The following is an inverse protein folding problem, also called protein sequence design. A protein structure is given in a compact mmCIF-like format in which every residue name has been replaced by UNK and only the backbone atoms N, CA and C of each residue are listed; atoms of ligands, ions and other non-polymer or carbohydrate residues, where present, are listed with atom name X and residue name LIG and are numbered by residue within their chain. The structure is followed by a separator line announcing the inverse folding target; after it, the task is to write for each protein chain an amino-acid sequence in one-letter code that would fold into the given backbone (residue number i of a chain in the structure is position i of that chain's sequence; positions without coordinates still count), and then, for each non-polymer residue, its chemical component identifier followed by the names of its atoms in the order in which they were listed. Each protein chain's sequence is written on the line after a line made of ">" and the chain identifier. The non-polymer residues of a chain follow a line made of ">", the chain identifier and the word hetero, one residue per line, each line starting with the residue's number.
data_IF_361817708268
#
_entry.id   IF_361817708268
#
_cell.length_a   1.000
_cell.length_b   1.000
_cell.length_c   1.000
_cell.angle_alpha   90.00
_cell.angle_beta   90.00
_cell.angle_gamma   90.00
#
_symmetry.space_group_name_H-M   'P 1'
#
loop_
_entity.id
_entity.type
_entity.pdbx_description
1 polymer ?
#
# COMPACT_ATOMS: atom_id res chain seq x y z
N UNK A 1 28.67 65.29 -20.28
CA UNK A 1 28.24 64.31 -20.50
C UNK A 1 28.83 62.84 -19.86
N UNK A 2 27.98 62.12 -19.02
CA UNK A 2 28.45 60.99 -18.39
C UNK A 2 27.46 59.81 -19.15
N UNK A 3 28.30 58.86 -19.45
CA UNK A 3 27.11 58.03 -19.88
C UNK A 3 27.05 57.00 -18.95
N UNK A 4 25.98 56.01 -18.26
CA UNK A 4 26.34 55.36 -17.17
C UNK A 4 25.30 53.92 -18.27
N UNK A 5 26.52 52.98 -18.53
CA UNK A 5 26.48 51.96 -19.14
C UNK A 5 25.52 51.09 -17.54
N UNK A 6 24.14 50.93 -17.81
CA UNK A 6 23.83 49.83 -16.90
C UNK A 6 23.80 48.05 -17.52
N UNK A 7 24.25 47.48 -17.11
CA UNK A 7 24.86 46.22 -16.92
C UNK A 7 23.50 45.24 -16.70
N UNK A 8 22.65 45.01 -17.34
CA UNK A 8 21.13 44.39 -16.81
C UNK A 8 21.60 43.05 -16.97
N UNK A 9 22.52 42.15 -15.90
CA UNK A 9 22.79 40.94 -15.78
C UNK A 9 21.16 40.24 -15.62
N UNK A 10 20.69 39.69 -16.44
CA UNK A 10 19.71 38.52 -16.57
C UNK A 10 19.85 37.23 -16.01
N UNK A 11 19.86 37.25 -14.72
CA UNK A 11 19.86 36.03 -14.21
C UNK A 11 19.17 34.78 -14.70
N UNK A 12 19.00 34.40 -15.71
CA UNK A 12 18.29 32.85 -15.80
C UNK A 12 18.32 32.10 -14.68
N UNK A 13 17.45 32.24 -13.67
CA UNK A 13 16.97 31.15 -12.83
C UNK A 13 16.62 30.33 -14.02
N UNK A 14 17.39 29.06 -14.20
CA UNK A 14 16.49 27.93 -14.80
C UNK A 14 16.41 27.26 -13.44
N UNK A 15 15.13 27.17 -13.14
CA UNK A 15 14.65 26.12 -12.58
C UNK A 15 14.35 24.89 -13.21
N UNK A 16 15.23 24.31 -13.30
CA UNK A 16 15.25 22.76 -13.88
C UNK A 16 14.39 22.29 -12.97
N UNK A 17 12.92 21.82 -13.50
CA UNK A 17 11.99 21.20 -12.72
C UNK A 17 12.48 19.90 -13.32
N UNK A 18 13.21 19.23 -12.18
CA UNK A 18 13.64 17.72 -12.48
C UNK A 18 12.30 16.82 -12.21
N UNK A 19 11.54 16.15 -13.49
CA UNK A 19 10.88 15.10 -13.39
C UNK A 19 11.58 14.01 -13.57
N UNK A 20 11.28 13.03 -12.84
CA UNK A 20 10.70 12.26 -11.63
C UNK A 20 11.44 13.40 -9.94
N UNK A 21 10.00 13.85 -9.84
CA UNK A 21 10.71 14.95 -8.13
C UNK A 21 11.12 13.90 -7.01
N UNK A 22 10.25 12.63 -7.25
CA UNK A 22 11.34 11.66 -6.19
C UNK A 22 11.28 10.05 -6.81
N UNK A 23 12.06 9.48 -5.97
CA UNK A 23 11.79 7.85 -6.29
C UNK A 23 12.85 6.93 -5.28
N UNK A 24 11.80 5.90 -5.43
CA UNK A 24 12.32 4.89 -3.97
C UNK A 24 12.41 3.34 -4.89
N UNK A 25 12.88 2.37 -4.37
CA UNK A 25 12.37 1.11 -4.62
C UNK A 25 11.73 0.49 -3.37
N UNK A 26 10.19 0.22 -3.62
CA UNK A 26 9.17 -0.16 -2.58
C UNK A 26 9.60 -1.44 -1.91
N UNK A 27 10.14 -2.62 -3.00
CA UNK A 27 10.07 -3.86 -3.06
C UNK A 27 11.57 -3.88 -4.16
N UNK A 28 12.30 -5.44 -4.08
CA UNK A 28 13.00 -5.68 -4.89
C UNK A 28 12.31 -5.59 -6.46
N UNK A 29 13.47 -4.68 -7.47
CA UNK A 29 13.03 -5.05 -8.80
C UNK A 29 11.84 -4.05 -8.91
N UNK A 30 11.29 -3.33 -7.71
CA UNK A 30 9.95 -2.32 -8.21
C UNK A 30 10.20 -1.23 -7.91
N UNK A 31 10.39 -0.41 -8.81
CA UNK A 31 10.92 1.44 -8.89
C UNK A 31 9.46 2.31 -8.62
N UNK A 32 9.41 2.94 -7.81
CA UNK A 32 8.27 4.03 -7.67
C UNK A 32 9.35 5.04 -8.11
N UNK A 33 8.49 6.13 -9.50
CA UNK A 33 8.21 7.34 -9.91
C UNK A 33 7.44 8.49 -9.24
N UNK A 34 7.80 9.43 -8.40
CA UNK A 34 7.09 10.33 -8.31
C UNK A 34 7.04 11.81 -9.15
N UNK A 35 6.28 12.03 -9.95
CA UNK A 35 6.04 12.81 -11.06
C UNK A 35 4.76 13.83 -10.39
N UNK A 36 5.75 14.77 -11.55
CA UNK A 36 4.40 16.22 -11.26
C UNK A 36 3.82 16.57 -12.69
N UNK A 37 3.48 15.56 -13.60
CA UNK A 37 2.79 15.71 -14.76
C UNK A 37 4.29 16.15 -15.87
N UNK A 38 4.85 16.67 -15.49
CA UNK A 38 5.89 17.49 -16.50
C UNK A 38 6.56 16.73 -17.51
N UNK A 39 7.66 17.41 -18.46
CA UNK A 39 8.17 16.29 -19.16
C UNK A 39 9.72 15.84 -18.44
N UNK A 40 9.84 14.45 -18.51
CA UNK A 40 10.77 13.45 -17.65
C UNK A 40 11.70 12.71 -18.40
N UNK A 41 12.80 12.10 -17.48
CA UNK A 41 13.44 11.34 -18.14
C UNK A 41 14.06 10.30 -16.53
N UNK A 42 14.30 9.04 -16.58
CA UNK A 42 14.80 8.07 -15.77
C UNK A 42 15.45 7.21 -16.31
N UNK A 43 16.55 7.20 -15.73
CA UNK A 43 17.83 6.19 -16.47
C UNK A 43 17.33 4.94 -15.99
N UNK A 44 17.06 3.64 -16.00
CA UNK A 44 17.14 2.05 -15.65
C UNK A 44 18.28 1.75 -16.33
N UNK A 45 18.97 1.10 -15.26
CA UNK A 45 20.03 0.07 -15.71
C UNK A 45 20.18 -1.61 -15.66
N UNK A 46 20.34 -2.42 -16.19
CA UNK A 46 19.83 -3.29 -17.01
C UNK A 46 20.86 -4.48 -16.07
N UNK A 47 22.41 -4.32 -15.94
CA UNK A 47 23.22 -4.49 -14.90
C UNK A 47 23.68 -3.59 -14.41
N UNK A 48 24.23 -3.72 -12.66
CA UNK A 48 24.19 -2.79 -11.85
C UNK A 48 26.04 -2.79 -11.59
N UNK A 49 26.84 -3.84 -12.07
CA UNK A 49 27.98 -3.62 -11.95
C UNK A 49 28.78 -3.41 -13.21
N UNK A 50 29.42 -2.78 -13.48
CA UNK A 50 30.58 -2.56 -14.34
C UNK A 50 31.05 -3.61 -15.14
N UNK A 51 31.79 -4.73 -14.01
CA UNK A 51 32.35 -5.84 -14.02
C UNK A 51 31.61 -6.82 -14.85
N UNK A 52 30.30 -7.07 -14.37
CA UNK A 52 29.03 -7.60 -15.22
C UNK A 52 29.14 -7.16 -16.81
N UNK A 53 29.24 -5.91 -16.90
CA UNK A 53 28.87 -5.17 -18.23
C UNK A 53 30.29 -5.48 -19.41
N UNK A 54 31.33 -5.40 -18.22
CA UNK A 54 32.64 -5.56 -19.12
C UNK A 54 32.88 -6.68 -19.51
N UNK A 55 32.21 -7.91 -18.46
CA UNK A 55 32.72 -9.08 -18.61
C UNK A 55 32.06 -9.88 -20.20
N UNK A 56 31.47 -8.71 -20.49
CA UNK A 56 30.08 -9.75 -21.89
C UNK A 56 31.03 -9.28 -23.26
N UNK A 57 30.88 -10.22 -24.59
CA UNK A 57 31.70 -10.28 -25.51
C UNK A 57 31.17 -8.87 -26.00
N UNK A 58 29.53 -8.22 -25.97
CA UNK A 58 29.43 -6.67 -26.48
C UNK A 58 29.16 -6.10 -25.52
N UNK A 59 29.93 -5.41 -24.53
CA UNK A 59 30.30 -5.24 -23.13
C UNK A 59 29.22 -3.98 -22.96
N UNK A 60 27.40 -5.14 -23.26
CA UNK A 60 26.50 -4.62 -23.01
C UNK A 60 25.68 -3.90 -23.73
N UNK A 61 26.13 -3.31 -25.13
CA UNK A 61 25.67 -3.04 -26.23
C UNK A 61 24.45 -3.42 -26.59
N UNK A 62 24.52 -4.84 -27.09
CA UNK A 62 23.72 -5.66 -27.53
C UNK A 62 22.66 -5.88 -26.58
N UNK A 63 22.12 -5.44 -25.25
CA UNK A 63 21.04 -5.52 -24.82
C UNK A 63 20.01 -4.96 -24.84
N UNK A 64 19.05 -5.66 -25.45
CA UNK A 64 17.34 -5.74 -25.88
C UNK A 64 16.68 -5.00 -24.50
N UNK A 65 16.09 -4.34 -25.04
CA UNK A 65 14.86 -3.98 -23.74
C UNK A 65 13.58 -3.98 -24.04
N UNK A 66 12.80 -4.82 -23.54
CA UNK A 66 11.16 -5.07 -23.33
C UNK A 66 10.35 -4.06 -22.32
N UNK A 67 9.43 -3.39 -22.85
CA UNK A 67 7.88 -2.81 -21.87
C UNK A 67 7.01 -3.94 -22.05
N UNK A 68 6.52 -3.98 -20.86
CA UNK A 68 5.17 -5.15 -21.17
C UNK A 68 5.20 -6.53 -22.01
N UNK A 69 6.87 -6.63 -22.22
CA UNK A 69 6.37 -7.94 -23.37
C UNK A 69 6.76 -7.33 -24.40
N UNK A 70 6.65 -5.90 -25.17
CA UNK A 70 6.95 -5.23 -26.33
C UNK A 70 8.61 -4.90 -26.47
N UNK A 71 9.16 -4.64 -27.41
CA UNK A 71 10.57 -4.53 -27.71
C UNK A 71 10.63 -2.91 -28.13
N UNK A 72 11.19 -2.36 -27.47
CA UNK A 72 11.63 -1.22 -27.51
C UNK A 72 12.80 -0.91 -28.38
N UNK A 73 12.64 0.50 -29.10
CA UNK A 73 14.21 0.83 -29.82
C UNK A 73 15.21 1.26 -29.60
N UNK A 74 15.42 1.31 -28.03
CA UNK A 74 16.35 1.50 -27.51
C UNK A 74 17.48 0.47 -26.87
N UNK A 75 18.69 0.18 -27.58
CA UNK A 75 19.76 -0.83 -26.60
C UNK A 75 20.48 -0.23 -26.03
N UNK A 76 21.47 -1.17 -25.30
CA UNK A 76 22.19 -0.93 -24.25
C UNK A 76 22.05 -1.42 -23.21
N UNK A 77 22.79 -1.30 -22.12
CA UNK A 77 22.78 -1.29 -20.43
C UNK A 77 21.66 -0.04 -19.95
N UNK A 78 21.56 0.72 -20.72
CA UNK A 78 20.58 1.94 -19.61
C UNK A 78 19.58 2.18 -20.83
N UNK A 79 18.60 2.14 -20.40
CA UNK A 79 16.99 2.60 -20.77
C UNK A 79 16.57 3.95 -20.18
N UNK A 80 16.16 4.76 -20.85
CA UNK A 80 15.97 6.05 -20.66
C UNK A 80 14.81 6.01 -20.74
N UNK A 81 13.55 6.06 -19.53
CA UNK A 81 12.11 5.91 -19.39
C UNK A 81 11.97 7.71 -19.45
N UNK A 82 10.80 7.59 -20.62
CA UNK A 82 10.12 9.19 -20.36
C UNK A 82 9.25 8.79 -20.13
N UNK A 83 9.13 9.92 -18.92
CA UNK A 83 8.05 10.50 -18.07
C UNK A 83 7.66 11.84 -18.91
N UNK A 84 6.08 11.49 -19.20
CA UNK A 84 5.57 12.43 -19.80
C UNK A 84 3.67 12.45 -19.18
N UNK A 85 3.94 13.47 -18.25
CA UNK A 85 2.38 13.33 -17.27
C UNK A 85 2.32 12.28 -16.30
N UNK A 86 1.48 11.01 -16.55
CA UNK A 86 1.22 9.82 -15.65
C UNK A 86 2.07 8.67 -16.35
N UNK A 87 2.28 8.54 -17.96
CA UNK A 87 3.07 7.77 -18.54
C UNK A 87 4.40 7.32 -17.80
N UNK A 88 5.00 6.05 -18.16
CA UNK A 88 6.19 5.84 -18.01
C UNK A 88 6.47 4.67 -16.90
N UNK A 89 5.01 4.37 -16.25
CA UNK A 89 4.75 3.02 -15.64
C UNK A 89 4.80 1.56 -16.99
N UNK A 90 5.69 0.79 -16.13
CA UNK A 90 5.68 -0.69 -16.81
C UNK A 90 6.45 -1.88 -15.99
N UNK A 91 6.23 -2.86 -16.71
CA UNK A 91 7.22 -4.10 -16.09
C UNK A 91 8.64 -3.99 -17.66
N UNK A 92 9.47 -3.25 -17.20
CA UNK A 92 11.03 -2.85 -18.28
C UNK A 92 11.67 -4.52 -17.50
N UNK A 93 12.17 -5.18 -19.03
CA UNK A 93 12.91 -6.43 -18.88
C UNK A 93 14.18 -6.02 -19.69
N UNK A 94 15.42 -6.69 -19.69
CA UNK A 94 16.33 -6.69 -20.17
C UNK A 94 16.56 -7.61 -20.88
N UNK A 95 17.22 -7.88 -22.01
CA UNK A 95 17.54 -9.28 -22.32
C UNK A 95 18.83 -9.36 -23.10
N UNK A 96 19.44 -10.33 -23.22
CA UNK A 96 20.64 -10.77 -24.09
C UNK A 96 20.22 -10.51 -25.37
N UNK A 97 21.36 -10.51 -26.44
CA UNK A 97 21.23 -11.11 -27.92
C UNK A 97 20.66 -11.62 -28.11
N UNK A 98 20.44 -12.77 -27.58
CA UNK A 98 20.14 -14.46 -27.74
C UNK A 98 19.01 -14.66 -26.32
N UNK A 99 18.16 -13.76 -26.70
CA UNK A 99 17.02 -13.51 -25.99
C UNK A 99 16.66 -13.92 -24.16
N UNK A 100 17.98 -14.39 -23.58
CA UNK A 100 17.79 -14.50 -22.72
C UNK A 100 17.54 -13.55 -21.66
N UNK A 101 16.71 -13.42 -20.67
CA UNK A 101 16.45 -12.34 -19.73
C UNK A 101 17.68 -12.53 -18.70
N UNK A 102 18.14 -10.90 -18.57
CA UNK A 102 18.87 -10.64 -18.00
C UNK A 102 18.34 -10.20 -16.03
N UNK A 103 17.43 -9.15 -16.42
CA UNK A 103 16.95 -8.67 -15.06
C UNK A 103 15.80 -7.91 -15.89
N UNK A 104 14.77 -7.45 -15.06
CA UNK A 104 13.79 -6.56 -14.66
C UNK A 104 13.56 -5.56 -13.63
N UNK A 105 12.46 -4.59 -14.21
CA UNK A 105 12.40 -3.55 -13.19
C UNK A 105 10.68 -3.82 -13.33
N UNK A 106 9.95 -3.59 -12.38
CA UNK A 106 8.21 -2.87 -12.55
C UNK A 106 8.89 -1.09 -12.12
N UNK A 107 8.60 -0.36 -13.14
CA UNK A 107 7.91 0.82 -12.99
C UNK A 107 6.71 1.46 -12.44
N UNK A 108 6.43 1.84 -11.79
CA UNK A 108 5.08 2.69 -10.54
C UNK A 108 5.58 3.74 -10.63
N UNK A 109 4.36 4.43 -11.04
CA UNK A 109 4.05 5.92 -11.51
C UNK A 109 3.31 6.72 -10.33
N UNK A 110 3.49 7.67 -9.57
CA UNK A 110 3.14 8.66 -8.08
C UNK A 110 2.73 9.54 -8.98
N UNK A 111 1.64 10.20 -8.48
CA UNK A 111 1.06 11.64 -9.17
C UNK A 111 1.32 12.04 -8.19
N UNK A 112 1.87 13.49 -8.15
CA UNK A 112 2.00 13.97 -7.32
C UNK A 112 0.53 14.23 -6.31
N UNK A 113 0.51 14.97 -5.22
CA UNK A 113 -0.76 15.01 -4.25
C UNK A 113 -1.86 16.16 -4.85
N UNK A 114 -1.83 16.91 -4.99
CA UNK A 114 -2.56 18.15 -5.85
C UNK A 114 -3.26 17.79 -7.33
N UNK A 115 -2.36 16.98 -8.03
CA UNK A 115 -3.16 16.75 -9.39
C UNK A 115 -3.84 15.28 -9.09
N UNK A 116 -3.46 14.25 -8.04
CA UNK A 116 -4.20 13.19 -8.35
C UNK A 116 -6.04 12.72 -7.85
N UNK A 117 -6.32 11.75 -9.36
CA UNK A 117 -7.63 11.33 -8.73
C UNK A 117 -7.43 9.77 -7.74
N UNK A 118 -7.91 9.59 -6.57
CA UNK A 118 -7.45 8.81 -5.69
C UNK A 118 -7.97 7.62 -6.19
N UNK A 119 -7.62 6.30 -5.93
CA UNK A 119 -7.54 4.80 -6.00
C UNK A 119 -8.89 4.65 -5.46
N UNK A 120 -8.43 4.80 -3.91
CA UNK A 120 -9.46 4.59 -2.91
C UNK A 120 -10.82 5.36 -2.67
N UNK A 121 -11.69 5.21 -2.30
CA UNK A 121 -12.97 6.30 -2.11
C UNK A 121 -12.67 6.51 -0.82
N UNK A 122 -13.10 7.43 -0.14
CA UNK A 122 -13.05 7.98 1.61
C UNK A 122 -13.97 8.17 1.85
N UNK A 123 -14.39 7.32 3.04
CA UNK A 123 -15.46 7.06 3.50
C UNK A 123 -15.47 8.19 4.86
N UNK A 124 -16.92 8.01 5.36
CA UNK A 124 -16.90 9.00 6.14
C UNK A 124 -15.56 9.86 7.67
N UNK A 125 -14.99 8.59 7.37
CA UNK A 125 -14.17 7.99 8.85
C UNK A 125 -12.82 7.99 8.31
N UNK A 126 -12.57 7.40 6.75
CA UNK A 126 -11.07 7.70 6.27
C UNK A 126 -11.29 6.70 4.99
N UNK A 127 -10.16 6.61 4.53
CA UNK A 127 -10.09 5.62 3.46
C UNK A 127 -10.11 3.45 4.13
N UNK A 128 -9.32 3.78 4.88
CA UNK A 128 -8.87 2.68 5.69
C UNK A 128 -9.75 2.80 6.78
N UNK A 129 -10.60 1.40 7.03
CA UNK A 129 -12.03 0.97 8.30
C UNK A 129 -11.10 -0.08 8.42
N UNK A 130 -10.62 0.25 9.80
CA UNK A 130 -9.57 -0.76 10.34
C UNK A 130 -10.93 -1.48 11.63
N UNK A 131 -10.23 -2.88 12.30
CA UNK A 131 -11.11 -3.23 13.25
C UNK A 131 -10.92 -4.87 13.67
N UNK A 132 -10.51 -4.52 15.38
CA UNK A 132 -9.85 -6.06 15.62
C UNK A 132 -11.43 -6.58 16.82
N UNK A 133 -11.51 -8.14 16.25
CA UNK A 133 -12.87 -9.02 17.08
C UNK A 133 -12.40 -9.01 18.74
N UNK A 134 -11.24 -8.65 18.75
CA UNK A 134 -10.30 -8.77 20.41
C UNK A 134 -9.28 -8.02 20.90
N UNK A 135 -8.90 -8.50 21.70
CA UNK A 135 -7.27 -7.98 21.95
C UNK A 135 -6.33 -8.43 21.80
N UNK A 136 -6.05 -9.85 21.16
CA UNK A 136 -5.40 -10.81 20.76
C UNK A 136 -4.04 -10.42 19.75
N UNK A 137 -4.31 -9.19 19.28
CA UNK A 137 -3.06 -8.42 18.62
C UNK A 137 -3.91 -8.55 16.54
N UNK A 138 -4.70 -9.17 16.52
CA UNK A 138 -5.37 -9.99 15.28
C UNK A 138 -6.57 -8.28 15.24
N UNK A 139 -6.47 -8.04 13.50
CA UNK A 139 -7.22 -6.97 13.37
C UNK A 139 -7.37 -7.08 11.73
N UNK A 140 -8.24 -6.39 11.09
CA UNK A 140 -8.58 -6.77 10.02
C UNK A 140 -8.61 -4.98 9.10
N UNK A 141 -8.53 -4.61 7.92
CA UNK A 141 -8.45 -3.59 7.53
C UNK A 141 -9.13 -3.78 6.14
N UNK A 142 -10.27 -2.92 5.74
CA UNK A 142 -11.28 -2.82 4.70
C UNK A 142 -10.93 -1.66 4.14
N UNK A 143 -11.29 -1.43 2.30
CA UNK A 143 -11.49 -0.36 1.55
C UNK A 143 -12.31 -0.72 0.96
N UNK A 144 -12.17 0.65 0.05
CA UNK A 144 -13.81 0.20 -1.24
C UNK A 144 -12.67 1.38 -2.37
N UNK A 145 -13.12 0.60 -3.79
CA UNK A 145 -11.93 0.92 -4.79
C UNK A 145 -12.81 2.07 -5.38
N UNK A 146 -12.43 3.09 -6.02
CA UNK A 146 -13.41 3.87 -7.11
C UNK A 146 -13.34 2.68 -8.28
N UNK A 147 -14.84 3.56 -8.58
CA UNK A 147 -15.47 2.12 -9.03
C UNK A 147 -14.48 1.98 -10.92
N UNK A 148 -14.14 3.00 -11.21
CA UNK A 148 -12.79 3.49 -12.47
C UNK A 148 -11.31 2.82 -12.06
N UNK A 149 -11.01 2.74 -10.81
CA UNK A 149 -9.57 2.66 -10.58
C UNK A 149 -9.60 0.99 -9.71
N UNK A 150 -9.98 0.28 -10.03
CA UNK A 150 -9.92 -0.72 -9.34
C UNK A 150 -8.54 -1.72 -9.61
N UNK A 151 -7.69 -2.05 -8.43
CA UNK A 151 -6.46 -2.63 -8.86
C UNK A 151 -5.95 -3.51 -7.67
N UNK A 152 -4.93 -3.93 -7.50
CA UNK A 152 -4.37 -4.74 -6.51
C UNK A 152 -3.69 -4.11 -5.63
N UNK A 153 -3.71 -4.63 -4.05
CA UNK A 153 -2.44 -4.65 -3.10
C UNK A 153 -0.85 -4.81 -3.66
N UNK A 154 -0.22 -3.54 -3.79
CA UNK A 154 0.91 -4.05 -4.10
C UNK A 154 2.08 -4.22 -2.98
N UNK A 155 1.60 -3.54 -1.43
CA UNK A 155 2.85 -3.94 -0.36
C UNK A 155 2.09 -3.85 0.76
N UNK A 156 2.40 -4.08 1.56
CA UNK A 156 2.08 -3.56 3.23
C UNK A 156 3.24 -3.16 3.84
N UNK A 157 3.01 -2.08 5.03
CA UNK A 157 3.85 -2.03 5.80
C UNK A 157 3.09 -1.98 7.28
N UNK A 158 3.99 -2.59 8.18
CA UNK A 158 2.57 -2.36 9.55
C UNK A 158 4.20 -2.62 10.11
N UNK A 159 3.80 -1.44 11.57
CA UNK A 159 4.97 -1.47 13.09
C UNK A 159 3.93 -0.85 13.58
N UNK A 160 4.69 -1.16 15.07
CA UNK A 160 4.62 -0.07 16.01
C UNK A 160 5.15 1.44 15.93
N UNK A 161 4.47 2.18 16.41
CA UNK A 161 5.40 3.69 15.56
C UNK A 161 6.98 4.29 16.75
N UNK A 162 7.07 2.76 18.00
CA UNK A 162 8.40 2.92 18.42
C UNK A 162 9.37 2.59 18.05
N UNK A 163 8.98 1.66 16.86
CA UNK A 163 9.84 0.70 16.06
C UNK A 163 10.71 2.06 15.05
N UNK A 164 12.46 1.26 15.27
CA UNK A 164 13.12 2.23 14.50
C UNK A 164 12.46 2.23 13.14
N UNK A 165 13.08 3.17 12.61
CA UNK A 165 13.22 3.02 10.50
C UNK A 165 13.58 1.96 10.07
N UNK A 166 14.33 0.83 11.05
CA UNK A 166 14.75 -0.56 10.38
C UNK A 166 13.57 -1.68 10.43
N UNK A 167 12.04 -1.11 10.00
CA UNK A 167 11.39 -2.09 9.98
C UNK A 167 11.50 -3.02 8.74
N UNK A 168 11.75 -4.09 8.66
CA UNK A 168 11.82 -4.66 7.36
C UNK A 168 10.30 -5.81 6.63
N UNK A 169 10.01 -5.46 5.61
CA UNK A 169 8.78 -5.99 5.43
C UNK A 169 9.22 -6.73 3.94
N UNK A 170 8.52 -8.02 4.22
CA UNK A 170 9.15 -8.96 2.92
C UNK A 170 7.17 -9.47 2.12
N UNK A 171 7.33 -9.80 1.18
CA UNK A 171 6.07 -10.27 0.65
C UNK A 171 6.48 -11.92 0.02
N UNK A 172 5.70 -12.76 0.50
CA UNK A 172 6.06 -14.04 -0.19
C UNK A 172 5.87 -14.52 -1.68
N UNK A 173 6.05 -15.42 -2.16
CA UNK A 173 5.95 -15.46 -3.66
C UNK A 173 4.57 -15.47 -4.21
N UNK A 174 3.44 -15.78 -3.28
CA UNK A 174 2.63 -15.70 -4.06
C UNK A 174 1.69 -14.14 -4.14
N UNK A 175 2.59 -13.16 -3.44
CA UNK A 175 2.11 -11.19 -3.17
C UNK A 175 1.39 -11.68 -2.67
N UNK A 176 0.55 -12.35 -1.54
CA UNK A 176 -0.29 -12.62 -0.83
C UNK A 176 -0.18 -12.46 0.59
N UNK A 177 0.93 -12.70 0.88
CA UNK A 177 1.35 -12.71 2.53
C UNK A 177 2.79 -12.12 2.59
N UNK A 178 2.74 -10.77 3.33
CA UNK A 178 3.61 -9.90 4.09
C UNK A 178 3.93 -10.44 4.90
N UNK A 179 5.19 -10.25 6.15
CA UNK A 179 5.88 -10.57 6.97
C UNK A 179 6.66 -9.18 7.54
N UNK A 180 6.30 -8.38 8.39
CA UNK A 180 7.33 -7.07 8.87
C UNK A 180 7.58 -7.37 10.24
N UNK A 181 9.22 -7.48 9.96
CA UNK A 181 9.68 -7.31 11.60
C UNK A 181 10.87 -6.05 11.88
N UNK A 182 10.30 -6.34 13.51
CA UNK A 182 11.53 -5.22 13.98
C UNK A 182 11.86 -5.90 15.26
N UNK A 183 13.66 -5.54 15.28
CA UNK A 183 13.73 -6.48 16.71
C UNK A 183 13.44 -7.95 17.36
N UNK A 184 12.59 -7.71 18.27
CA UNK A 184 11.84 -9.12 18.68
C UNK A 184 10.07 -9.04 17.63
N UNK A 185 9.58 -7.92 17.31
CA UNK A 185 8.15 -7.78 16.76
C UNK A 185 8.42 -8.57 15.33
N UNK A 186 6.66 -8.61 15.18
CA UNK A 186 6.68 -9.27 14.00
C UNK A 186 4.94 -8.90 14.06
N UNK A 187 4.69 -8.39 12.61
CA UNK A 187 3.38 -8.76 12.03
C UNK A 187 3.54 -9.31 10.77
N UNK A 188 2.70 -10.43 10.62
CA UNK A 188 1.98 -11.26 9.07
C UNK A 188 0.53 -10.65 8.85
N UNK A 189 0.58 -10.30 8.01
CA UNK A 189 -0.72 -9.33 7.15
C UNK A 189 -1.02 -10.24 5.43
N UNK A 190 -2.12 -10.92 5.35
CA UNK A 190 -2.48 -11.40 4.30
C UNK A 190 -3.94 -10.19 3.76
N UNK A 191 -3.79 -10.70 2.68
CA UNK A 191 -4.86 -9.89 1.74
C UNK A 191 -6.08 -10.74 1.07
N UNK A 192 -7.24 -10.66 1.61
CA UNK A 192 -8.47 -11.51 0.85
C UNK A 192 -8.52 -11.61 -0.47
N UNK A 193 -9.35 -13.13 -0.48
CA UNK A 193 -9.27 -13.46 -2.20
C UNK A 193 -10.23 -12.18 -2.60
N UNK A 194 -11.02 -11.35 -2.42
CA UNK A 194 -11.63 -10.18 -2.92
C UNK A 194 -10.78 -8.84 -3.50
N UNK A 195 -9.03 -8.82 -2.56
CA UNK A 195 -8.45 -7.82 -2.64
C UNK A 195 -8.90 -7.00 -2.16
N UNK A 196 -9.92 -6.97 -1.29
CA UNK A 196 -10.41 -5.40 -0.53
C UNK A 196 -10.32 -5.36 1.03
N UNK A 197 -9.82 -6.38 1.65
CA UNK A 197 -9.64 -6.00 2.41
C UNK A 197 -7.96 -7.29 2.96
N UNK A 198 -7.40 -6.51 3.97
CA UNK A 198 -6.67 -7.41 5.01
C UNK A 198 -6.90 -7.74 6.30
N UNK A 199 -5.71 -9.13 6.46
CA UNK A 199 -6.06 -9.66 7.75
C UNK A 199 -4.88 -9.88 8.13
N UNK A 200 -4.24 -8.53 9.80
CA UNK A 200 -3.14 -8.42 10.11
C UNK A 200 -2.76 -9.19 11.82
N UNK A 201 -1.75 -9.67 11.74
CA UNK A 201 -1.24 -10.39 13.51
C UNK A 201 -0.24 -9.74 13.83
N UNK A 202 -0.12 -8.85 14.66
CA UNK A 202 0.52 -8.83 15.88
C UNK A 202 1.38 -9.98 16.52
N UNK A 203 1.95 -10.88 16.41
CA UNK A 203 2.68 -12.27 16.66
C UNK A 203 2.83 -11.88 18.43
N UNK A 204 3.47 -10.99 18.79
CA UNK A 204 4.02 -10.49 20.14
C UNK A 204 3.01 -9.71 20.73
N UNK A 205 2.12 -9.58 20.09
CA UNK A 205 1.11 -8.93 21.15
C UNK A 205 0.37 -9.88 22.23
N UNK A 206 0.73 -8.61 23.80
CA UNK A 206 -0.16 -8.54 25.18
C UNK A 206 -1.29 -8.48 25.36
N UNK A 207 -2.42 -9.55 25.81
CA UNK A 207 -3.26 -8.54 25.63
C UNK A 207 -4.15 -8.17 26.71
N UNK A 208 -3.14 -8.14 27.76
CA UNK A 208 -3.40 -7.96 29.11
C UNK A 208 -2.67 -6.85 29.59
N UNK A 209 -1.46 -5.77 28.43
CA UNK A 209 -0.76 -5.06 28.79
C UNK A 209 -1.47 -3.70 28.21
N UNK A 210 -1.19 -2.56 29.01
CA UNK A 210 -1.54 -1.57 28.40
C UNK A 210 -1.11 -0.98 26.99
N UNK A 211 -1.84 -0.44 26.33
CA UNK A 211 -1.01 -0.31 24.58
C UNK A 211 -0.01 0.95 24.61
N UNK A 212 1.54 1.03 25.04
CA UNK A 212 1.99 2.83 25.07
C UNK A 212 2.13 3.07 23.34
N UNK A 213 2.28 1.78 22.69
CA UNK A 213 2.43 2.28 21.07
C UNK A 213 1.89 2.07 20.35
N UNK A 214 0.93 3.13 19.85
CA UNK A 214 0.21 3.11 18.46
C UNK A 214 1.12 1.95 17.54
N UNK A 215 -0.40 1.02 16.37
CA UNK A 215 0.00 0.91 15.14
C UNK A 215 -0.18 1.63 14.24
N UNK A 216 0.65 1.50 13.31
CA UNK A 216 1.28 2.38 12.00
C UNK A 216 0.79 1.03 11.18
N UNK A 217 -0.24 1.44 10.30
CA UNK A 217 -0.02 0.27 8.88
C UNK A 217 -0.41 1.15 7.58
N UNK A 218 0.38 0.92 6.45
CA UNK A 218 0.33 1.34 5.46
C UNK A 218 0.06 0.30 3.74
N UNK A 219 -1.04 0.31 3.87
CA UNK A 219 -0.87 -0.02 2.38
C UNK A 219 -0.75 0.94 1.19
N UNK A 220 0.19 -0.18 0.08
CA UNK A 220 0.56 0.37 -1.25
C UNK A 220 -0.84 -0.35 -2.24
N UNK A 221 -1.19 0.27 -2.97
CA UNK A 221 -1.97 -0.21 -3.93
C UNK A 221 -2.05 0.07 -5.29
N UNK A 222 -1.60 -0.80 -6.26
CA UNK A 222 -1.70 -0.23 -7.73
C UNK A 222 -2.84 -0.88 -9.02
N UNK A 223 -2.68 0.24 -9.75
CA UNK A 223 -3.31 -0.07 -11.06
C UNK A 223 -2.79 -0.72 -11.91
N UNK A 224 -3.50 -1.49 -12.80
CA UNK A 224 -3.12 -2.05 -14.20
C UNK A 224 -2.37 -1.32 -14.90
N UNK A 225 -2.24 -0.04 -15.01
CA UNK A 225 -1.58 1.32 -15.50
C UNK A 225 -0.58 1.72 -14.80
N UNK A 226 -0.26 0.55 -13.67
CA UNK A 226 0.88 0.77 -12.82
C UNK A 226 0.89 1.97 -11.91
N UNK A 227 -0.22 2.78 -12.02
CA UNK A 227 -0.39 3.73 -10.95
C UNK A 227 -0.44 3.52 -9.42
N UNK A 228 -0.12 3.99 -8.47
CA UNK A 228 0.56 3.28 -7.36
C UNK A 228 0.06 4.72 -6.39
N UNK A 229 -0.32 4.45 -4.98
CA UNK A 229 -0.64 5.43 -3.85
C UNK A 229 -0.77 4.75 -2.69
N UNK A 230 -0.30 4.95 -2.05
CA UNK A 230 -0.15 4.31 -0.17
C UNK A 230 -1.29 5.00 0.35
N UNK A 231 -2.01 4.42 1.55
CA UNK A 231 -2.78 4.61 2.30
C UNK A 231 -2.64 4.49 3.81
N UNK A 232 -2.81 5.49 4.83
CA UNK A 232 -1.80 4.68 6.02
C UNK A 232 -2.52 4.85 6.72
N UNK A 233 -2.76 4.83 8.08
CA UNK A 233 -3.22 5.02 9.16
C UNK A 233 -2.71 4.46 10.81
N UNK A 234 -2.79 5.37 11.32
CA UNK A 234 -2.51 4.83 13.25
C UNK A 234 -3.89 4.83 14.05
N UNK A 235 -3.95 4.05 14.78
CA UNK A 235 -4.46 3.53 15.96
C UNK A 235 -4.04 2.11 17.03
N UNK A 236 -4.50 2.51 18.06
CA UNK A 236 -4.20 1.22 19.10
C UNK A 236 -5.25 0.61 18.41
N UNK A 237 -4.98 -0.95 19.32
CA UNK A 237 -5.80 -2.04 19.07
C UNK A 237 -7.10 -1.64 19.70
N UNK A 238 -6.92 -1.58 20.93
CA UNK A 238 -8.22 -1.26 21.68
C UNK A 238 -8.86 -0.14 21.44
N UNK A 239 -8.61 1.12 20.36
CA UNK A 239 -9.23 1.93 19.72
C UNK A 239 -10.49 1.53 18.58
N UNK A 240 -9.73 0.16 18.04
CA UNK A 240 -10.56 -0.68 16.88
C UNK A 240 -11.30 -1.40 17.26
N UNK A 241 -11.12 -1.85 18.51
CA UNK A 241 -12.19 -3.11 19.10
C UNK A 241 -13.54 -3.25 18.60
N UNK A 242 -14.03 -4.05 18.27
CA UNK A 242 -15.22 -4.16 17.66
C UNK A 242 -15.94 -5.51 18.33
N UNK A 243 -16.52 -6.23 19.09
CA UNK A 243 -16.90 -7.37 19.56
C UNK A 243 -18.05 -7.73 18.43
N UNK A 244 -17.60 -9.00 17.91
CA UNK A 244 -18.82 -9.40 17.51
C UNK A 244 -20.00 -9.93 18.08
N UNK A 245 -21.00 -9.90 16.90
CA UNK A 245 -22.70 -9.90 17.64
C UNK A 245 -22.91 -11.02 18.66
N UNK A 246 -23.80 -11.09 19.71
CA UNK A 246 -23.96 -12.00 20.88
C UNK A 246 -25.12 -12.87 20.06
N UNK A 247 -25.37 -14.30 20.28
CA UNK A 247 -26.40 -14.53 20.10
C UNK A 247 -27.31 -14.36 21.45
N UNK A 248 -28.74 -14.82 20.95
CA UNK A 248 -29.53 -14.25 21.72
C UNK A 248 -30.45 -15.34 21.58
N UNK A 249 -30.58 -16.42 23.04
CA UNK A 249 -31.73 -17.31 22.96
C UNK A 249 -33.36 -17.03 23.85
N UNK A 250 -33.98 -17.06 23.33
CA UNK A 250 -35.81 -16.78 24.21
C UNK A 250 -35.85 -18.20 25.29
N UNK A 251 -35.38 -18.15 26.31
CA UNK A 251 -36.09 -19.15 27.42
C UNK A 251 -37.42 -19.30 27.75
N UNK A 252 -38.22 -18.59 28.00
CA UNK A 252 -39.55 -18.10 27.93
C UNK A 252 -40.38 -16.71 27.04
N UNK A 253 -41.56 -16.36 27.17
CA UNK A 253 -41.91 -15.35 27.12
C UNK A 253 -41.52 -13.97 27.63
N UNK A 254 -40.68 -14.03 28.74
CA UNK A 254 -40.48 -13.08 30.01
C UNK A 254 -38.72 -12.78 30.17
N UNK A 255 -38.08 -13.82 29.31
CA UNK A 255 -36.59 -14.05 29.93
C UNK A 255 -36.22 -14.31 28.44
N UNK A 256 -34.85 -13.53 27.86
CA UNK A 256 -33.84 -13.87 27.21
C UNK A 256 -32.27 -14.21 28.10
N UNK A 257 -31.57 -14.57 27.13
CA UNK A 257 -30.53 -15.20 27.98
C UNK A 257 -29.57 -14.92 26.56
N UNK A 258 -28.16 -14.53 26.93
CA UNK A 258 -27.05 -14.25 25.74
C UNK A 258 -25.72 -14.76 26.19
N UNK A 259 -24.68 -14.81 25.31
CA UNK A 259 -23.45 -15.37 25.50
C UNK A 259 -22.45 -14.46 25.36
N UNK A 260 -21.33 -14.64 25.62
CA UNK A 260 -20.00 -13.90 25.16
C UNK A 260 -20.09 -14.16 23.73
N UNK A 261 -19.63 -13.71 22.44
CA UNK A 261 -19.05 -14.13 21.37
C UNK A 261 -17.64 -14.81 21.61
N UNK A 262 -18.09 -16.22 20.62
CA UNK A 262 -16.73 -17.09 21.03
C UNK A 262 -15.62 -16.34 20.12
N UNK A 263 -15.25 -15.17 19.33
CA UNK A 263 -14.23 -14.63 19.26
C UNK A 263 -13.89 -13.88 20.15
N UNK A 264 -14.49 -13.28 21.06
CA UNK A 264 -14.14 -12.41 22.61
C UNK A 264 -12.83 -12.85 23.36
N UNK A 265 -12.17 -12.14 23.76
CA UNK A 265 -11.19 -12.05 24.58
C UNK A 265 -11.39 -13.10 25.98
N UNK A 266 -11.03 -13.62 26.51
CA UNK A 266 -10.59 -15.20 27.79
C UNK A 266 -9.37 -14.46 28.23
N UNK A 267 -9.77 -14.62 29.72
CA UNK A 267 -10.83 -14.24 30.58
C UNK A 267 -12.01 -13.63 30.63
N UNK A 268 -13.28 -13.79 30.83
CA UNK A 268 -14.41 -12.79 30.64
C UNK A 268 -13.91 -11.85 32.24
N UNK A 269 -13.94 -12.56 33.20
CA UNK A 269 -13.86 -11.65 34.41
C UNK A 269 -12.43 -10.37 34.42
N UNK A 270 -11.72 -10.71 33.32
CA UNK A 270 -10.57 -9.28 32.59
C UNK A 270 -11.27 -8.83 31.53
N UNK A 271 -11.95 -9.37 30.90
CA UNK A 271 -12.12 -8.58 29.78
C UNK A 271 -13.78 -8.60 29.58
N UNK A 272 -14.51 -7.95 30.14
CA UNK A 272 -15.75 -7.86 30.38
C UNK A 272 -16.59 -6.97 29.55
N UNK A 273 -17.43 -7.69 28.96
CA UNK A 273 -18.55 -6.55 27.81
C UNK A 273 -19.30 -6.47 28.55
N UNK A 274 -20.53 -4.90 28.52
CA UNK A 274 -21.45 -4.32 29.23
C UNK A 274 -21.95 -4.35 27.92
N UNK A 275 -23.71 -5.12 28.02
CA UNK A 275 -24.51 -4.94 26.95
C UNK A 275 -25.75 -4.09 27.03
N UNK A 276 -25.93 -3.13 26.05
CA UNK A 276 -27.26 -2.99 26.06
C UNK A 276 -28.06 -3.10 24.97
N UNK A 277 -29.97 -3.19 25.64
CA UNK A 277 -31.00 -4.20 25.38
C UNK A 277 -32.14 -3.28 24.70
N UNK A 278 -32.41 -3.03 23.89
CA UNK A 278 -33.39 -2.36 23.36
C UNK A 278 -34.67 -3.41 22.83
N UNK A 279 -35.97 -2.68 23.18
CA UNK A 279 -36.75 -3.80 23.05
C UNK A 279 -37.84 -2.75 21.29
N UNK A 280 -37.97 -3.75 19.75
CA UNK A 280 -38.69 -2.94 19.14
C UNK A 280 -39.90 -3.35 19.05
N UNK A 281 -40.72 -2.24 18.98
CA UNK A 281 -42.29 -3.22 18.10
C UNK A 281 -42.34 -3.38 16.76
N UNK A 282 -42.69 -4.26 16.09
CA UNK A 282 -43.05 -4.30 14.98
C UNK A 282 -44.27 -3.83 14.53
N UNK A 283 -44.21 -2.46 13.83
CA UNK A 283 -45.37 -2.01 13.56
C UNK A 283 -45.99 -2.87 11.94
N UNK A 284 -47.05 -3.40 11.67
CA UNK A 284 -47.68 -4.62 10.62
C UNK A 284 -47.90 -3.57 9.93
N UNK A 285 -47.15 -3.04 8.66
CA UNK A 285 -47.70 -2.40 7.74
C UNK A 285 -48.88 -3.48 6.99
N UNK A 286 -49.83 -3.33 7.23
CA UNK A 286 -50.96 -4.12 6.56
C UNK A 286 -50.75 -3.09 5.18
N UNK A 287 -50.38 -3.92 4.32
CA UNK A 287 -50.60 -3.17 2.33
C UNK A 287 -51.85 -3.90 2.59
N UNK A 288 -53.08 -3.24 2.19
CA UNK A 288 -54.09 -3.34 1.65
C UNK A 288 -53.92 -2.68 -0.02
N UNK A 289 -53.72 -4.28 -0.73
CA UNK A 289 -53.55 -3.85 -2.41
C UNK A 289 -55.07 -3.95 -2.72
N UNK A 290 -55.64 -2.16 -2.81
CA UNK A 290 -56.37 -2.13 -4.05
C UNK A 290 -56.30 -2.02 -5.30
#
# INVERSE_FOLDING_TARGET
>A
MKLFAINIICAFLHVSCQNPTDHWTLVPNTLVLEVDGGLGQYPLSCLDSAEEVMSRDDQGRDIIWKKNGEELPQKGNVYSVQLEESLGGGNYTCHSKNGSLLNHTVVLIKEEESKRKRILIKTDQDYLKCSAQNYNGDFHCSWTWHRSRVGEVAFIRVQRVSDSNDTHCTVDVSGQLWTCSTGQRKFRCSVDDSGQSISCLDEQHCPYAEEIHLIYISVYVKTEHFLVENYSKYFYLSEIVKPDKVRISEVNKSLIEWTYPSSWASPYSYFPLTFQIAQFRKECIYITTH
#
